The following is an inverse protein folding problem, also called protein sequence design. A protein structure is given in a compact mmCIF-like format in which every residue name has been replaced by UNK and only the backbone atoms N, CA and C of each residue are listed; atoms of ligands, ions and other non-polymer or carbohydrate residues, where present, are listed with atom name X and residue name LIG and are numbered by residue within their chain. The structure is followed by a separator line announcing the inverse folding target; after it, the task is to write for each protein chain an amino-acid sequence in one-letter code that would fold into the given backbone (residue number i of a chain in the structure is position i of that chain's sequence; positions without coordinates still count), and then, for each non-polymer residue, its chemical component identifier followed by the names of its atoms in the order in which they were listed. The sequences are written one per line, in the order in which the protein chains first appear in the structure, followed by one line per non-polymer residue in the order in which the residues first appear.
data_IF_081018640782
#
_entry.id   IF_081018640782
#
_cell.length_a   1.000
_cell.length_b   1.000
_cell.length_c   1.000
_cell.angle_alpha   90.00
_cell.angle_beta   90.00
_cell.angle_gamma   90.00
#
_symmetry.space_group_name_H-M   'P 1'
#
loop_
_entity.id
_entity.type
_entity.pdbx_description
1 polymer ?
#
# COMPACT_ATOMS: atom_id res chain seq x y z
N UNK A 1 1.65 1.15 74.03
CA UNK A 1 2.37 1.40 72.86
C UNK A 1 1.97 0.17 71.66
N UNK A 2 1.16 1.25 70.83
CA UNK A 2 0.47 0.28 69.54
C UNK A 2 1.10 0.95 68.14
N UNK A 3 1.78 -0.04 67.81
CA UNK A 3 1.89 0.06 66.50
C UNK A 3 1.36 0.20 65.43
N UNK A 4 1.07 1.40 64.57
CA UNK A 4 0.24 1.35 63.29
C UNK A 4 1.22 1.23 62.17
N UNK A 5 1.04 -0.20 61.80
CA UNK A 5 1.39 -0.68 60.18
C UNK A 5 0.68 0.76 59.41
N UNK A 6 0.83 1.27 58.74
CA UNK A 6 0.37 1.45 57.16
C UNK A 6 1.16 1.17 55.92
N UNK A 7 0.05 0.03 55.60
CA UNK A 7 0.60 -0.53 54.13
C UNK A 7 0.26 0.77 53.41
N UNK A 8 1.18 0.91 52.52
CA UNK A 8 1.09 1.42 51.53
C UNK A 8 0.93 1.06 50.51
N UNK A 9 -0.18 0.99 49.68
CA UNK A 9 -0.78 0.14 48.43
C UNK A 9 -0.36 0.90 47.02
N UNK A 10 0.78 0.04 46.36
CA UNK A 10 0.94 0.71 44.92
C UNK A 10 -0.25 0.09 43.92
N UNK A 11 -0.23 1.48 43.55
CA UNK A 11 -1.86 1.29 42.28
C UNK A 11 -0.49 1.17 41.67
N UNK A 12 -0.59 0.18 40.43
CA UNK A 12 -0.15 0.32 38.89
C UNK A 12 -0.93 0.24 38.15
N UNK A 13 -0.83 1.95 37.87
CA UNK A 13 -1.70 2.05 36.65
C UNK A 13 -0.89 1.60 35.37
N UNK A 14 -1.57 0.35 35.03
CA UNK A 14 -1.63 -0.05 33.43
C UNK A 14 -1.60 0.39 32.54
N UNK A 15 -0.91 1.51 31.88
CA UNK A 15 -0.81 2.41 31.05
C UNK A 15 -1.43 1.32 29.68
N UNK A 16 -2.55 1.26 29.18
CA UNK A 16 -2.89 0.84 28.05
C UNK A 16 -2.82 1.11 26.80
N UNK A 17 -1.75 1.30 25.81
CA UNK A 17 -1.14 1.92 24.93
C UNK A 17 -2.63 1.33 23.68
N UNK A 18 -3.61 2.21 23.56
CA UNK A 18 -4.41 1.89 22.32
C UNK A 18 -3.49 2.12 21.63
N UNK A 19 -2.97 1.27 20.47
CA UNK A 19 -2.82 1.18 19.03
C UNK A 19 -3.66 1.51 18.09
N UNK A 20 -3.80 3.32 18.48
CA UNK A 20 -4.64 3.98 17.35
C UNK A 20 -4.15 3.67 15.84
N UNK A 21 -5.11 2.89 15.45
CA UNK A 21 -4.95 2.02 13.35
C UNK A 21 -5.71 3.49 12.87
N UNK A 22 -5.26 4.29 11.72
CA UNK A 22 -6.18 5.50 10.96
C UNK A 22 -6.53 4.17 10.14
N UNK A 23 -8.25 4.87 9.17
CA UNK A 23 -8.21 3.74 8.53
C UNK A 23 -7.91 5.07 7.53
N UNK A 24 -8.11 4.10 5.99
CA UNK A 24 -7.42 5.13 4.93
C UNK A 24 -8.76 4.38 4.01
N UNK A 25 -9.56 5.61 3.37
CA UNK A 25 -10.94 5.34 2.81
C UNK A 25 -9.98 5.31 0.96
N UNK A 26 -9.84 4.30 0.54
CA UNK A 26 -9.46 4.35 -0.79
C UNK A 26 -10.56 3.69 -1.80
N UNK A 27 -11.73 4.09 -1.19
CA UNK A 27 -12.85 3.45 -2.49
C UNK A 27 -12.81 4.17 -3.72
N UNK A 28 -12.66 5.43 -3.56
CA UNK A 28 -12.19 5.96 -4.52
C UNK A 28 -11.34 5.65 -5.92
N UNK A 29 -10.82 4.84 -5.26
CA UNK A 29 -9.31 4.17 -6.35
C UNK A 29 -10.09 2.57 -6.95
N UNK A 30 -11.06 2.47 -6.56
CA UNK A 30 -12.00 1.31 -6.62
C UNK A 30 -12.64 1.15 -8.02
N UNK A 31 -13.16 0.85 -8.60
CA UNK A 31 -14.02 0.91 -9.61
C UNK A 31 -14.63 -0.80 -9.81
N UNK A 32 -15.92 -0.32 -9.38
CA UNK A 32 -16.92 -1.46 -9.63
C UNK A 32 -17.02 -2.83 -10.78
N UNK A 33 -17.04 -3.99 -10.80
CA UNK A 33 -17.60 -4.97 -11.97
C UNK A 33 -16.35 -5.01 -13.08
N UNK A 34 -15.48 -5.06 -12.93
CA UNK A 34 -14.46 -5.34 -13.94
C UNK A 34 -14.60 -7.26 -14.08
N UNK A 35 -14.03 -7.81 -15.23
CA UNK A 35 -13.86 -9.04 -14.93
C UNK A 35 -12.99 -9.17 -14.67
N UNK A 36 -12.11 -10.55 -13.67
CA UNK A 36 -10.89 -10.54 -13.32
C UNK A 36 -9.79 -11.01 -13.99
N UNK A 37 -9.44 -10.51 -14.72
CA UNK A 37 -7.94 -10.79 -16.23
C UNK A 37 -6.43 -10.53 -15.37
N UNK A 38 -6.96 -9.29 -14.58
CA UNK A 38 -5.50 -8.77 -13.89
C UNK A 38 -6.34 -9.16 -12.46
N UNK A 39 -5.12 -9.79 -11.74
CA UNK A 39 -5.62 -10.59 -10.20
C UNK A 39 -4.35 -10.12 -9.34
N UNK A 40 -4.52 -9.31 -8.24
CA UNK A 40 -3.51 -9.12 -7.09
C UNK A 40 -3.52 -10.30 -6.18
N UNK A 41 -2.92 -11.33 -5.39
CA UNK A 41 -2.77 -11.71 -4.17
C UNK A 41 -2.97 -11.02 -3.24
N UNK A 42 -3.47 -11.21 -1.99
CA UNK A 42 -3.12 -10.43 -0.73
C UNK A 42 -2.13 -9.36 -0.18
N UNK A 43 -2.29 -8.28 0.01
CA UNK A 43 -1.14 -7.70 0.45
C UNK A 43 -1.16 -7.11 2.38
N UNK A 44 -0.63 -6.07 2.36
CA UNK A 44 -0.58 -5.82 3.55
C UNK A 44 -1.81 -5.38 4.41
N UNK A 45 -2.57 -5.81 5.76
CA UNK A 45 -3.52 -5.03 5.67
C UNK A 45 -3.04 -3.75 6.67
N UNK A 46 -2.02 -4.04 7.04
CA UNK A 46 -1.73 -2.29 7.50
C UNK A 46 -0.51 -1.89 7.17
N UNK A 47 0.37 -0.09 7.16
CA UNK A 47 1.39 -0.01 6.58
C UNK A 47 1.34 1.11 7.73
N UNK A 48 2.51 0.80 8.26
CA UNK A 48 3.46 1.53 9.10
C UNK A 48 4.33 2.47 8.55
N UNK A 49 4.38 3.76 8.97
CA UNK A 49 5.43 4.88 8.20
C UNK A 49 6.90 5.01 9.27
N UNK A 50 7.30 4.46 8.85
CA UNK A 50 8.98 4.28 9.58
C UNK A 50 9.39 5.49 8.82
N UNK A 51 10.71 5.76 10.26
CA UNK A 51 11.37 6.71 10.12
C UNK A 51 10.56 7.89 10.61
N UNK A 52 9.53 7.91 11.52
CA UNK A 52 8.83 8.96 12.17
C UNK A 52 9.46 8.99 13.48
N UNK A 53 9.20 9.91 14.63
CA UNK A 53 9.46 10.19 15.91
C UNK A 53 8.17 9.37 16.67
N UNK A 54 6.79 9.72 15.71
CA UNK A 54 5.62 8.97 16.20
C UNK A 54 5.25 7.78 15.59
N UNK A 55 4.97 7.05 16.14
CA UNK A 55 4.28 5.42 15.48
C UNK A 55 2.51 5.99 14.63
N UNK A 56 2.92 5.92 13.40
CA UNK A 56 1.55 6.53 12.37
C UNK A 56 1.22 5.02 11.97
N UNK A 57 0.30 4.35 11.55
CA UNK A 57 0.04 2.91 11.43
C UNK A 57 -1.80 3.71 10.51
N UNK A 58 -1.34 2.69 9.80
CA UNK A 58 -2.62 3.27 8.25
C UNK A 58 -2.94 1.65 8.18
N UNK A 59 -4.48 2.00 7.91
CA UNK A 59 -5.34 0.43 7.64
C UNK A 59 -5.66 1.02 6.48
N UNK A 60 -5.85 0.77 5.12
CA UNK A 60 -6.39 0.39 3.64
C UNK A 60 -7.94 -0.13 3.84
N UNK A 61 -8.55 0.73 3.47
CA UNK A 61 -10.17 0.34 3.40
C UNK A 61 -10.66 1.09 1.81
N UNK A 62 -10.99 0.00 0.62
CA UNK A 62 -10.64 -0.91 0.68
C UNK A 62 -9.31 -1.81 0.55
N UNK A 63 -8.82 -3.18 1.05
CA UNK A 63 -6.80 -3.68 1.07
C UNK A 63 -6.15 -2.88 0.47
N UNK A 64 -4.93 -2.75 0.54
CA UNK A 64 -4.67 -2.14 -0.38
C UNK A 64 -4.45 -3.05 -1.86
N UNK A 65 -4.44 -3.84 -1.79
CA UNK A 65 -4.38 -4.86 -3.15
C UNK A 65 -5.30 -5.09 -3.87
N UNK A 66 -6.55 -4.53 -3.51
CA UNK A 66 -7.71 -4.29 -4.39
C UNK A 66 -7.52 -3.28 -4.76
N UNK A 67 -7.83 -2.18 -4.10
CA UNK A 67 -6.84 -0.73 -4.54
C UNK A 67 -5.90 -0.30 -5.28
N UNK A 68 -4.94 -0.94 -5.89
CA UNK A 68 -3.64 -1.04 -6.56
C UNK A 68 -4.39 -2.07 -7.80
N UNK A 69 -4.82 -3.40 -6.97
CA UNK A 69 -5.14 -3.65 -8.97
C UNK A 69 -6.72 -3.54 -9.64
N UNK A 70 -7.34 -2.45 -8.98
CA UNK A 70 -8.36 -1.93 -9.53
C UNK A 70 -7.04 -0.27 -10.62
N UNK A 71 -6.43 0.24 -9.97
CA UNK A 71 -5.62 1.28 -10.60
C UNK A 71 -4.94 0.89 -11.84
N UNK A 72 -4.21 -0.78 -11.61
CA UNK A 72 -3.60 -1.40 -12.79
C UNK A 72 -4.85 -1.73 -13.61
N UNK A 73 -5.58 -1.93 -13.22
CA UNK A 73 -6.89 -2.43 -14.10
C UNK A 73 -7.39 -1.33 -15.28
N UNK A 74 -7.95 0.00 -14.58
CA UNK A 74 -7.90 1.10 -15.33
C UNK A 74 -7.17 1.62 -16.16
N UNK A 75 -5.52 1.24 -15.73
CA UNK A 75 -4.27 2.13 -16.63
C UNK A 75 -3.96 1.41 -17.80
N UNK A 76 -4.38 -0.44 -18.14
CA UNK A 76 -4.17 -0.89 -18.77
C UNK A 76 -5.29 -1.35 -19.32
N UNK A 77 -5.03 -0.94 -20.99
CA UNK A 77 -6.63 -0.67 -21.88
C UNK A 77 -6.38 -2.19 -22.39
N UNK A 78 -7.39 -2.83 -21.91
CA UNK A 78 -7.71 -4.68 -22.07
C UNK A 78 -8.51 -4.70 -23.71
N UNK A 79 -9.12 -3.48 -24.46
CA UNK A 79 -10.03 -3.88 -25.29
C UNK A 79 -9.29 -4.41 -26.52
N UNK A 80 -7.55 -4.83 -26.45
CA UNK A 80 -6.95 -4.93 -27.35
C UNK A 80 -6.41 -6.63 -27.21
N UNK A 81 -6.75 -6.79 -26.32
CA UNK A 81 -6.18 -8.72 -25.40
C UNK A 81 -7.39 -9.65 -25.38
N UNK A 82 -7.67 -10.44 -26.40
CA UNK A 82 -7.96 -11.64 -26.24
C UNK A 82 -7.77 -12.43 -24.80
N UNK A 83 -7.86 -13.19 -24.37
CA UNK A 83 -7.39 -14.79 -23.61
C UNK A 83 -5.85 -13.76 -22.99
N UNK A 84 -6.31 -12.54 -21.80
CA UNK A 84 -5.34 -12.50 -21.55
C UNK A 84 -5.55 -12.80 -19.95
N UNK A 85 -4.77 -13.23 -19.02
CA UNK A 85 -4.61 -13.27 -17.70
C UNK A 85 -3.51 -12.84 -17.26
N UNK A 86 -3.93 -11.89 -15.83
CA UNK A 86 -2.58 -11.47 -15.24
C UNK A 86 -2.50 -11.78 -13.50
N UNK A 87 -1.77 -12.80 -13.17
CA UNK A 87 -1.99 -12.83 -12.02
C UNK A 87 -0.42 -12.81 -11.02
N UNK A 88 -0.66 -12.04 -9.95
CA UNK A 88 0.49 -11.29 -9.52
C UNK A 88 0.46 -11.57 -8.24
N UNK A 89 1.82 -11.83 -7.49
CA UNK A 89 1.48 -11.94 -5.75
C UNK A 89 1.08 -11.39 -5.38
N UNK A 90 0.80 -10.95 -3.74
CA UNK A 90 0.77 -9.89 -2.89
C UNK A 90 1.55 -9.14 -2.89
N UNK A 91 1.40 -7.61 -3.73
CA UNK A 91 2.14 -6.46 -3.29
C UNK A 91 2.93 -6.39 -2.02
N UNK A 92 4.09 -6.01 -1.93
CA UNK A 92 4.96 -5.73 -0.67
C UNK A 92 4.64 -4.42 -1.04
N UNK A 93 4.42 -3.88 0.66
CA UNK A 93 4.57 -2.29 0.55
C UNK A 93 5.28 -1.73 1.54
N UNK A 94 6.19 -0.92 1.25
CA UNK A 94 7.05 0.03 2.67
C UNK A 94 6.55 1.32 2.60
N UNK A 95 6.31 2.16 3.59
CA UNK A 95 6.09 3.44 3.62
C UNK A 95 7.19 3.78 4.97
N UNK A 96 7.80 4.91 4.12
CA UNK A 96 8.86 5.84 5.14
C UNK A 96 9.03 7.43 4.68
N UNK A 97 8.92 7.79 6.20
CA UNK A 97 8.95 9.49 6.49
C UNK A 97 10.55 9.91 6.91
N UNK A 98 10.72 10.75 6.77
CA UNK A 98 11.57 11.53 7.53
C UNK A 98 13.43 11.43 7.20
N UNK A 99 13.58 11.33 5.80
CA UNK A 99 14.63 11.22 5.52
C UNK A 99 15.57 12.51 6.03
N UNK A 100 16.76 12.52 6.25
CA UNK A 100 17.79 13.04 6.77
C UNK A 100 17.59 14.81 6.15
N UNK A 101 17.75 14.89 4.39
CA UNK A 101 17.82 15.57 3.82
C UNK A 101 16.17 16.44 3.15
N UNK A 102 15.55 15.53 3.71
CA UNK A 102 13.96 15.39 3.37
C UNK A 102 13.25 15.39 4.30
N UNK A 103 12.95 15.41 5.20
CA UNK A 103 12.28 15.47 6.87
C UNK A 103 10.42 15.61 6.46
N UNK A 104 9.76 16.25 5.47
CA UNK A 104 9.09 16.48 5.10
C UNK A 104 8.46 15.70 3.93
N UNK A 105 9.13 14.91 3.43
CA UNK A 105 9.20 13.48 2.44
C UNK A 105 8.51 12.18 3.22
N UNK A 106 7.49 11.67 2.48
CA UNK A 106 7.15 10.46 2.47
C UNK A 106 6.65 9.50 1.43
N UNK A 107 7.40 8.50 1.31
CA UNK A 107 7.96 8.03 0.31
C UNK A 107 7.24 6.38 0.75
N UNK A 108 6.49 6.33 -0.83
CA UNK A 108 5.98 4.30 -0.63
C UNK A 108 6.54 3.83 -1.87
N UNK A 109 7.50 2.56 -1.39
CA UNK A 109 7.90 1.72 -2.14
C UNK A 109 6.91 0.23 -2.76
N UNK A 110 6.71 0.08 -3.35
CA UNK A 110 5.69 -0.96 -4.25
C UNK A 110 6.64 -2.16 -5.05
N UNK A 111 6.06 -3.52 -4.36
CA UNK A 111 7.12 -3.99 -5.68
C UNK A 111 5.79 -5.41 -5.93
N UNK A 112 5.83 -5.75 -7.18
CA UNK A 112 5.10 -7.18 -7.36
C UNK A 112 5.77 -8.18 -8.66
N UNK A 113 5.76 -9.34 -8.12
CA UNK A 113 5.62 -10.13 -8.96
C UNK A 113 4.16 -10.76 -9.71
N UNK A 114 4.53 -10.78 -11.19
CA UNK A 114 3.59 -11.00 -11.95
C UNK A 114 3.56 -11.91 -12.69
N UNK A 115 2.59 -12.87 -13.28
CA UNK A 115 2.92 -14.00 -14.55
C UNK A 115 1.82 -13.13 -15.58
N UNK A 116 2.19 -13.39 -16.43
CA UNK A 116 1.36 -12.72 -17.56
C UNK A 116 1.26 -14.35 -18.69
N UNK A 117 -0.22 -14.26 -18.78
CA UNK A 117 -0.82 -15.57 -19.64
C UNK A 117 -1.39 -14.47 -20.71
N UNK A 118 -0.93 -14.57 -22.30
CA UNK A 118 -1.71 -14.20 -22.98
C UNK A 118 -1.57 -15.30 -24.13
N UNK A 119 -2.84 -15.89 -24.63
CA UNK A 119 -2.67 -16.95 -25.57
C UNK A 119 -1.85 -18.01 -25.90
N UNK A 120 -1.60 -18.42 -24.58
CA UNK A 120 -1.04 -19.71 -24.12
C UNK A 120 0.68 -19.48 -24.29
N UNK A 121 1.35 -18.10 -24.12
CA UNK A 121 2.77 -17.93 -23.88
C UNK A 121 2.35 -17.15 -22.61
N UNK A 122 3.59 -17.84 -21.67
CA UNK A 122 3.41 -17.51 -20.17
C UNK A 122 4.87 -16.62 -19.91
N UNK A 123 5.05 -15.20 -19.54
CA UNK A 123 5.90 -14.99 -19.11
C UNK A 123 6.26 -14.33 -17.37
N UNK A 124 6.90 -14.12 -16.83
CA UNK A 124 6.92 -13.72 -15.01
C UNK A 124 7.87 -12.69 -15.36
N UNK A 125 7.53 -11.24 -14.62
CA UNK A 125 7.99 -10.01 -14.61
C UNK A 125 7.90 -9.34 -12.79
N UNK A 126 8.98 -9.10 -12.72
CA UNK A 126 9.28 -8.15 -11.18
C UNK A 126 8.89 -6.49 -11.94
N UNK A 127 8.34 -5.96 -11.01
CA UNK A 127 7.71 -4.36 -10.91
C UNK A 127 7.95 -3.74 -9.58
N UNK A 128 8.27 -2.91 -10.02
CA UNK A 128 9.09 -2.00 -8.66
C UNK A 128 8.03 -0.33 -9.08
N UNK A 129 7.88 0.25 -7.66
CA UNK A 129 7.59 1.35 -8.08
C UNK A 129 8.01 2.15 -7.07
N UNK A 130 8.65 3.72 -6.81
CA UNK A 130 8.91 4.45 -5.88
C UNK A 130 8.20 5.73 -6.00
N UNK A 131 7.35 5.87 -4.93
CA UNK A 131 6.86 7.51 -5.38
C UNK A 131 6.79 8.32 -3.66
N UNK A 132 7.22 9.53 -3.54
CA UNK A 132 6.96 10.33 -2.77
C UNK A 132 6.05 11.72 -2.72
N UNK A 133 6.08 12.17 -1.93
CA UNK A 133 5.05 13.67 -1.46
C UNK A 133 5.29 14.08 -0.18
N UNK A 134 5.12 15.48 -0.19
CA UNK A 134 5.46 16.42 1.24
C UNK A 134 4.44 16.17 1.95
N UNK A 135 4.95 15.29 3.17
CA UNK A 135 3.79 15.80 4.56
C UNK A 135 4.37 16.40 5.49
N UNK A 136 4.22 18.09 5.82
CA UNK A 136 4.76 18.68 7.06
C UNK A 136 5.32 17.80 8.06
N UNK A 137 6.39 17.87 8.72
CA UNK A 137 6.52 17.26 10.17
C UNK A 137 5.37 17.62 11.57
N UNK A 138 5.74 16.66 11.79
CA UNK A 138 4.24 16.96 12.68
C UNK A 138 2.72 16.80 12.62
N UNK A 139 2.41 16.65 11.22
CA UNK A 139 1.49 16.53 10.60
C UNK A 139 0.72 15.13 11.76
N UNK A 140 -0.84 15.63 11.32
CA UNK A 140 -1.56 14.44 11.99
C UNK A 140 -1.98 13.17 11.09
N UNK A 141 -2.52 12.49 11.37
CA UNK A 141 -2.26 10.85 10.71
C UNK A 141 -3.12 10.93 9.79
N UNK A 142 -4.36 12.04 9.56
CA UNK A 142 -5.30 11.91 8.48
C UNK A 142 -4.25 12.19 7.15
N UNK A 143 -3.14 13.43 7.65
CA UNK A 143 -2.02 13.96 6.56
C UNK A 143 -1.44 13.04 5.71
N UNK A 144 -0.93 12.29 6.37
CA UNK A 144 -0.43 10.88 6.08
C UNK A 144 -1.29 9.64 4.87
N UNK A 145 -2.67 9.56 5.50
CA UNK A 145 -3.80 9.00 5.07
C UNK A 145 -3.97 9.37 3.63
N UNK A 146 -4.01 11.00 3.67
CA UNK A 146 -4.58 11.77 2.17
C UNK A 146 -3.44 11.50 1.22
N UNK A 147 -1.78 11.24 1.79
CA UNK A 147 -0.61 11.55 1.44
C UNK A 147 -0.57 9.83 0.58
N UNK A 148 -0.70 8.70 1.40
CA UNK A 148 -0.92 7.01 0.81
C UNK A 148 -1.86 7.69 -0.18
N UNK A 149 -3.32 7.59 -0.37
CA UNK A 149 -3.54 8.33 -1.79
C UNK A 149 -2.81 8.39 -3.00
N UNK A 150 -2.49 9.44 -2.73
CA UNK A 150 -1.44 9.81 -3.85
C UNK A 150 -0.77 9.08 -3.79
N UNK A 151 0.18 8.79 -3.19
CA UNK A 151 1.22 7.74 -3.57
C UNK A 151 1.24 6.93 -4.14
N UNK A 152 -0.22 5.97 -3.82
CA UNK A 152 -0.26 4.50 -4.55
C UNK A 152 -0.87 4.76 -5.76
N UNK A 153 -1.60 5.94 -6.25
CA UNK A 153 -1.67 6.21 -7.51
C UNK A 153 -0.67 6.44 -8.25
N UNK A 154 0.22 7.50 -8.27
CA UNK A 154 1.68 7.15 -8.70
C UNK A 154 2.54 6.11 -8.64
N UNK A 155 2.52 5.36 -7.75
CA UNK A 155 3.06 4.08 -7.54
C UNK A 155 2.16 3.16 -8.95
N UNK A 156 1.03 3.12 -8.80
CA UNK A 156 0.41 2.22 -9.74
C UNK A 156 0.93 2.88 -11.14
N UNK A 157 0.86 3.90 -11.25
CA UNK A 157 0.81 4.74 -12.81
C UNK A 157 2.25 4.19 -12.91
N UNK A 158 3.36 4.30 -12.02
CA UNK A 158 4.93 3.65 -12.88
C UNK A 158 4.50 1.92 -12.85
N UNK A 159 3.73 1.04 -11.96
CA UNK A 159 4.00 -0.14 -12.43
C UNK A 159 3.13 -0.01 -13.80
N UNK A 160 1.75 0.11 -13.97
CA UNK A 160 1.23 0.53 -15.04
C UNK A 160 1.96 0.24 -16.90
N UNK A 161 3.26 1.57 -16.32
CA UNK A 161 4.08 1.76 -17.28
C UNK A 161 5.16 0.95 -17.79
N UNK A 162 5.27 -0.02 -16.93
CA UNK A 162 5.86 -1.01 -16.60
C UNK A 162 4.98 -2.52 -17.91
N UNK A 163 3.82 -2.41 -17.09
CA UNK A 163 3.19 -3.70 -17.25
C UNK A 163 2.62 -3.97 -18.68
N UNK A 164 2.57 -2.47 -19.27
CA UNK A 164 1.29 -2.43 -20.57
C UNK A 164 2.67 -3.17 -21.77
N UNK A 165 3.83 -2.38 -22.01
CA UNK A 165 4.90 -3.10 -23.08
C UNK A 165 4.75 -4.53 -22.81
N UNK A 166 5.13 -4.90 -21.66
CA UNK A 166 4.98 -6.41 -21.53
C UNK A 166 3.86 -7.55 -21.54
N UNK A 167 2.75 -6.54 -21.49
CA UNK A 167 1.59 -7.58 -21.93
C UNK A 167 1.06 -7.23 -23.68
N UNK A 168 1.85 -5.99 -24.12
CA UNK A 168 1.88 -5.88 -25.31
C UNK A 168 3.15 -7.04 -26.19
N UNK A 169 4.48 -6.96 -25.48
CA UNK A 169 5.39 -8.08 -26.30
C UNK A 169 4.85 -9.23 -26.27
N UNK A 170 4.40 -10.20 -25.03
CA UNK A 170 3.52 -11.04 -24.87
C UNK A 170 2.38 -11.38 -26.13
N UNK A 171 1.97 -10.47 -27.02
CA UNK A 171 1.35 -11.36 -28.31
C UNK A 171 2.10 -11.78 -29.41
N UNK A 172 1.93 -12.99 -29.88
CA UNK A 172 2.23 -13.27 -30.94
C UNK A 172 2.55 -12.08 -32.20
N UNK A 173 3.38 -11.76 -32.87
CA UNK A 173 3.65 -11.20 -33.96
C UNK A 173 2.90 -11.48 -35.36
#
# INVERSE_FOLDING_TARGET
MKRILVAAGVILLGACSHDVRTPVALDTLVVPNQAPWLILGDGPEQLEVKGLDQSVKLRPEPPLAKALEAQLRAAVQKDYFTNLTIACDGPKAALRGGDEDAPDAVRLELSLHCVINARGYVSSHDYRATSTTSVPVGSDNAAYARALVTLLRDGAAQISAGLEPDVRNSLPK
#
